data_IF_269217209352
#
_entry.id   IF_269217209352
#
_cell.length_a   1.000
_cell.length_b   1.000
_cell.length_c   1.000
_cell.angle_alpha   90.00
_cell.angle_beta   90.00
_cell.angle_gamma   90.00
#
_symmetry.space_group_name_H-M   'P 1'
#
loop_
_entity.id
_entity.type
_entity.pdbx_description
1 polymer ?
#
# COMPACT_ATOMS: atom_id res chain seq x y z
N UNK A 1 -20.61 -64.36 11.98
CA UNK A 1 -20.13 -63.15 12.91
C UNK A 1 -20.01 -61.89 11.47
N UNK A 2 -20.21 -61.10 11.22
CA UNK A 2 -20.29 -60.33 10.47
C UNK A 2 -19.69 -58.92 10.76
N UNK A 3 -18.40 -58.85 11.03
CA UNK A 3 -18.11 -57.68 11.18
C UNK A 3 -17.64 -56.12 10.01
N UNK A 4 -18.57 -55.13 10.15
CA UNK A 4 -18.55 -54.18 9.34
C UNK A 4 -17.78 -53.00 9.67
N UNK A 5 -16.43 -53.38 8.97
CA UNK A 5 -15.44 -51.99 9.26
C UNK A 5 -15.72 -50.79 8.48
N UNK A 6 -16.19 -49.97 9.77
CA UNK A 6 -16.52 -48.82 9.38
C UNK A 6 -15.46 -47.38 8.89
N UNK A 7 -14.95 -47.53 7.37
CA UNK A 7 -13.88 -46.15 6.94
C UNK A 7 -14.84 -45.27 7.67
N UNK A 8 -13.62 -44.45 8.26
CA UNK A 8 -13.77 -42.82 8.35
C UNK A 8 -13.27 -42.34 7.39
N UNK A 9 -13.74 -41.14 6.56
CA UNK A 9 -12.89 -40.51 5.26
C UNK A 9 -12.98 -39.32 5.91
N UNK A 10 -11.57 -39.27 6.43
CA UNK A 10 -11.13 -37.79 7.06
C UNK A 10 -11.38 -36.70 5.62
N UNK A 11 -12.26 -35.82 6.03
CA UNK A 11 -12.26 -34.88 4.66
C UNK A 11 -11.21 -33.53 5.09
N UNK A 12 -10.12 -33.63 4.87
CA UNK A 12 -9.25 -32.72 4.62
C UNK A 12 -9.74 -31.41 4.00
N UNK A 13 -10.80 -30.40 4.13
CA UNK A 13 -10.73 -28.94 3.77
C UNK A 13 -9.52 -28.27 3.55
N UNK A 14 -8.79 -28.66 2.35
CA UNK A 14 -8.11 -27.15 2.12
C UNK A 14 -8.31 -26.12 2.16
N UNK A 15 -8.20 -25.53 3.38
CA UNK A 15 -8.68 -23.97 3.19
C UNK A 15 -7.49 -23.37 2.18
N UNK A 16 -7.86 -22.84 0.96
CA UNK A 16 -7.27 -22.02 0.02
C UNK A 16 -6.61 -20.80 1.06
N UNK A 17 -5.30 -20.89 1.89
CA UNK A 17 -4.29 -19.85 1.76
C UNK A 17 -4.35 -18.75 0.56
N UNK A 18 -5.36 -18.38 0.34
CA UNK A 18 -4.75 -16.92 -0.78
C UNK A 18 -3.87 -16.19 -0.14
N UNK A 19 -2.54 -16.44 -0.59
CA UNK A 19 -1.21 -16.13 -0.82
C UNK A 19 -1.68 -14.57 -1.30
N UNK A 20 -1.83 -13.32 -0.74
CA UNK A 20 -2.59 -11.96 -1.12
C UNK A 20 -0.95 -11.40 -1.75
N UNK A 21 0.00 -12.25 -2.55
CA UNK A 21 1.21 -11.50 -2.94
C UNK A 21 0.72 -10.18 -3.12
N UNK A 22 0.00 -9.60 -3.19
CA UNK A 22 -0.13 -7.93 -3.13
C UNK A 22 -0.37 -6.97 -2.30
N UNK A 23 -0.15 -8.20 -1.41
CA UNK A 23 -0.30 -6.99 0.27
C UNK A 23 -1.93 -7.75 1.07
N UNK A 24 -2.11 -7.44 1.84
CA UNK A 24 -2.80 -7.92 3.57
C UNK A 24 -3.68 -7.03 3.31
N UNK A 25 -5.09 -7.22 2.58
CA UNK A 25 -6.63 -6.24 3.00
C UNK A 25 -7.01 -6.41 4.33
N UNK A 26 -6.76 -7.70 4.99
CA UNK A 26 -7.26 -7.93 6.14
C UNK A 26 -6.67 -7.40 7.38
N UNK A 27 -5.38 -7.42 7.27
CA UNK A 27 -4.84 -6.42 8.16
C UNK A 27 -4.54 -4.81 8.07
N UNK A 28 -4.44 -4.88 6.57
CA UNK A 28 -4.08 -3.30 6.36
C UNK A 28 -5.71 -2.49 5.68
N UNK A 29 -6.32 -1.73 6.53
CA UNK A 29 -7.70 -1.48 5.90
C UNK A 29 -7.12 -0.44 4.78
N UNK A 30 -8.29 -0.49 4.26
CA UNK A 30 -8.61 0.92 2.84
C UNK A 30 -9.39 2.23 4.33
N UNK A 31 -8.30 3.36 4.33
CA UNK A 31 -8.46 4.42 5.78
C UNK A 31 -9.77 5.48 5.11
N UNK A 32 -11.02 4.83 5.67
CA UNK A 32 -12.15 6.01 4.97
C UNK A 32 -11.65 7.28 5.50
N UNK A 33 -12.43 8.21 4.28
CA UNK A 33 -11.80 9.43 4.55
C UNK A 33 -10.33 10.16 4.42
N UNK A 34 -9.71 9.23 3.98
CA UNK A 34 -7.80 9.75 4.48
C UNK A 34 -7.68 11.29 3.12
N UNK A 35 -8.75 10.89 2.17
CA UNK A 35 -8.95 12.57 1.53
C UNK A 35 -8.96 13.98 1.87
N UNK A 36 -10.02 13.57 3.33
CA UNK A 36 -9.80 14.93 4.24
C UNK A 36 -9.16 14.80 5.37
N UNK A 37 -8.86 13.83 6.08
CA UNK A 37 -7.86 13.41 7.32
C UNK A 37 -6.83 13.96 7.34
N UNK A 38 -6.46 13.28 5.87
CA UNK A 38 -4.77 12.80 5.58
C UNK A 38 -3.60 14.03 5.26
N UNK A 39 -2.86 14.56 5.31
CA UNK A 39 -2.26 15.57 4.76
C UNK A 39 -1.74 15.25 3.35
N UNK A 40 -2.04 15.43 2.26
CA UNK A 40 -1.55 15.35 0.89
C UNK A 40 -0.10 16.19 0.83
N UNK A 41 0.87 15.51 1.14
CA UNK A 41 2.75 15.85 1.10
C UNK A 41 3.34 16.10 -0.35
N UNK A 42 2.64 15.32 -1.38
CA UNK A 42 3.54 15.65 -2.51
C UNK A 42 2.52 14.95 -3.89
N UNK A 43 2.57 15.40 -4.93
CA UNK A 43 2.23 14.93 -5.97
C UNK A 43 3.57 15.17 -6.64
N UNK A 44 3.48 13.69 -8.08
CA UNK A 44 4.44 12.86 -8.25
C UNK A 44 4.34 12.65 -9.62
N UNK A 45 5.19 12.50 -10.59
CA UNK A 45 5.10 11.69 -12.05
C UNK A 45 5.66 10.08 -11.36
N UNK A 46 5.32 9.04 -11.65
CA UNK A 46 5.77 7.69 -10.76
C UNK A 46 6.71 7.33 -11.76
N UNK A 47 7.89 6.40 -11.46
CA UNK A 47 9.51 6.19 -11.87
C UNK A 47 8.66 5.24 -13.48
N UNK A 48 7.75 4.56 -13.12
CA UNK A 48 7.48 3.90 -14.48
C UNK A 48 6.81 5.16 -15.92
N UNK A 49 7.10 6.33 -15.42
CA UNK A 49 6.88 7.66 -16.82
C UNK A 49 5.21 7.40 -17.37
N UNK A 50 4.89 6.45 -16.38
CA UNK A 50 3.43 6.35 -17.03
C UNK A 50 1.83 6.81 -16.70
N UNK A 51 1.93 7.17 -14.96
CA UNK A 51 1.21 7.14 -13.90
C UNK A 51 1.46 8.50 -13.29
N UNK A 52 0.47 8.90 -12.36
CA UNK A 52 0.59 10.31 -11.81
C UNK A 52 0.13 9.92 -9.92
N UNK A 53 1.29 9.98 -9.05
CA UNK A 53 1.07 9.97 -7.55
C UNK A 53 0.64 10.82 -7.02
N UNK A 54 -0.71 10.92 -6.04
CA UNK A 54 -0.95 11.65 -5.40
C UNK A 54 0.04 11.43 -4.00
N UNK A 55 0.21 11.96 -2.59
CA UNK A 55 0.61 11.24 -1.58
C UNK A 55 0.21 11.55 -0.30
N UNK A 56 -0.40 10.75 0.37
CA UNK A 56 -1.12 11.45 2.01
C UNK A 56 -0.05 10.42 2.67
N UNK A 57 -0.61 11.12 3.73
CA UNK A 57 0.36 10.84 5.52
C UNK A 57 -0.28 11.15 6.42
N UNK A 58 -1.19 10.32 7.27
CA UNK A 58 -1.72 10.98 8.79
C UNK A 58 -1.05 11.59 9.77
N UNK A 59 -1.89 11.96 10.40
CA UNK A 59 -1.10 12.94 11.69
C UNK A 59 0.03 12.00 12.20
N UNK A 60 -0.48 10.69 12.81
CA UNK A 60 0.87 10.24 13.25
C UNK A 60 1.86 9.85 12.56
N UNK A 61 1.93 9.59 11.39
CA UNK A 61 3.33 9.43 10.40
C UNK A 61 4.28 10.68 9.98
N UNK A 62 3.46 12.02 10.07
CA UNK A 62 3.79 13.11 10.14
C UNK A 62 4.66 13.64 11.73
N UNK A 63 3.51 12.99 12.66
CA UNK A 63 4.57 13.70 13.67
C UNK A 63 5.93 12.88 14.08
N UNK A 64 5.79 11.63 13.80
CA UNK A 64 6.95 10.70 13.59
C UNK A 64 7.80 11.01 12.93
N UNK A 65 7.27 11.51 11.57
CA UNK A 65 8.73 12.35 10.70
C UNK A 65 9.27 13.30 11.34
N UNK A 66 8.84 14.70 12.12
CA UNK A 66 9.38 15.34 12.27
C UNK A 66 10.10 15.01 13.54
N UNK A 67 9.83 13.94 14.58
CA UNK A 67 10.79 13.65 15.43
C UNK A 67 11.73 13.02 15.09
N UNK A 68 12.15 12.30 14.20
CA UNK A 68 13.03 11.32 13.98
C UNK A 68 13.22 10.41 12.67
N UNK A 69 12.48 11.42 11.84
CA UNK A 69 12.28 10.83 10.05
C UNK A 69 11.89 9.34 10.15
N UNK A 70 11.24 9.23 11.26
CA UNK A 70 10.58 7.32 10.65
C UNK A 70 8.77 7.87 11.47
N UNK A 71 8.63 6.95 10.79
CA UNK A 71 6.91 6.99 11.18
C UNK A 71 6.74 6.30 12.65
N UNK A 72 5.71 7.07 13.18
CA UNK A 72 5.33 6.83 15.02
C UNK A 72 4.64 5.18 14.46
N UNK A 73 4.02 4.52 15.70
CA UNK A 73 3.37 3.29 15.18
C UNK A 73 1.39 4.50 15.39
N UNK A 74 0.75 3.23 14.16
CA UNK A 74 -0.25 4.13 14.07
C UNK A 74 -0.38 5.01 12.82
N UNK A 75 0.97 5.26 12.50
CA UNK A 75 1.17 5.88 10.93
C UNK A 75 1.01 5.22 9.37
N UNK A 76 0.47 6.01 8.84
CA UNK A 76 -0.31 5.61 7.44
C UNK A 76 0.05 6.53 6.29
N UNK A 77 0.59 5.81 5.26
CA UNK A 77 0.58 6.43 4.01
C UNK A 77 -0.01 5.85 2.89
N UNK A 78 -0.70 6.73 2.13
CA UNK A 78 -1.45 6.20 1.23
C UNK A 78 -1.03 6.92 -0.22
N UNK A 79 -1.11 5.88 -0.93
CA UNK A 79 -0.26 7.02 -2.40
C UNK A 79 -1.67 6.05 -3.79
N UNK A 80 -2.83 7.44 -4.07
CA UNK A 80 -3.61 7.36 -5.06
C UNK A 80 -2.56 7.04 -6.49
N UNK A 81 -2.93 6.42 -7.41
CA UNK A 81 -2.20 6.06 -8.59
C UNK A 81 -3.21 6.40 -9.33
N UNK A 82 -2.61 7.51 -10.24
CA UNK A 82 -3.86 7.83 -11.37
C UNK A 82 -3.18 7.48 -12.85
N UNK A 83 -4.23 7.04 -13.66
CA UNK A 83 -3.95 7.59 -15.22
C UNK A 83 -4.09 8.75 -15.60
N UNK A 84 -2.75 9.02 -16.46
CA UNK A 84 -2.70 10.06 -17.27
C UNK A 84 -3.71 10.41 -18.89
N UNK A 85 -4.65 11.32 -18.90
CA UNK A 85 -4.61 12.01 -20.14
C UNK A 85 -4.09 11.51 -21.01
N UNK A 86 -3.92 10.82 -22.17
CA UNK A 86 -3.52 10.38 -23.81
C UNK A 86 -3.45 11.44 -24.62
N UNK A 87 -2.22 11.79 -25.34
CA UNK A 87 -2.26 12.05 -26.60
C UNK A 87 -2.74 11.21 -27.87
N UNK A 88 -2.99 12.12 -28.98
CA UNK A 88 -2.73 11.31 -29.79
C UNK A 88 -2.19 9.95 -30.35
N UNK A 89 -0.83 9.81 -29.75
CA UNK A 89 0.32 9.31 -30.10
C UNK A 89 0.43 8.02 -28.88
N UNK A 90 -0.32 8.13 -28.21
CA UNK A 90 -0.94 7.19 -27.01
C UNK A 90 -0.02 7.88 -25.78
N UNK A 91 0.76 8.58 -26.02
CA UNK A 91 2.00 8.86 -24.75
C UNK A 91 0.71 9.99 -23.55
N UNK A 92 1.30 9.59 -22.04
CA UNK A 92 1.12 10.55 -21.21
C UNK A 92 1.28 12.04 -21.83
N UNK A 93 -0.29 12.87 -21.46
CA UNK A 93 0.35 14.57 -21.94
C UNK A 93 1.07 15.05 -20.76
N UNK A 94 1.73 15.93 -20.81
CA UNK A 94 2.68 16.46 -19.62
C UNK A 94 1.49 18.04 -19.46
N UNK A 95 1.24 18.71 -17.99
CA UNK A 95 0.85 19.69 -18.03
C UNK A 95 1.83 20.68 -18.15
N UNK A 96 1.48 22.34 -17.60
CA UNK A 96 2.81 23.33 -17.88
C UNK A 96 3.73 23.22 -16.39
N UNK A 97 3.62 22.39 -15.35
CA UNK A 97 3.80 22.06 -14.57
C UNK A 97 5.05 21.25 -14.48
N UNK A 98 5.16 20.29 -15.55
CA UNK A 98 5.84 18.87 -15.59
C UNK A 98 5.50 17.46 -15.64
N UNK A 99 4.14 17.42 -14.41
CA UNK A 99 3.45 16.86 -14.15
C UNK A 99 2.06 16.25 -15.05
N UNK A 100 1.78 14.64 -15.61
CA UNK A 100 1.30 13.97 -16.46
C UNK A 100 -0.46 15.21 -16.40
N UNK A 101 -1.51 15.49 -17.01
CA UNK A 101 -2.57 15.66 -17.00
C UNK A 101 -3.09 14.37 -16.38
N UNK A 102 -3.82 14.69 -15.10
CA UNK A 102 -4.72 13.40 -14.82
C UNK A 102 -6.35 13.13 -15.59
N UNK A 103 -6.47 11.80 -15.29
CA UNK A 103 -7.46 11.66 -16.35
C UNK A 103 -8.07 10.56 -15.05
N UNK A 104 -8.20 9.51 -14.18
CA UNK A 104 -8.54 8.67 -13.70
C UNK A 104 -8.08 8.43 -12.44
N UNK A 105 -8.47 8.41 -11.39
CA UNK A 105 -8.06 7.23 -10.15
C UNK A 105 -8.01 5.67 -10.33
N UNK A 106 -6.82 4.92 -10.68
CA UNK A 106 -6.76 3.92 -11.09
C UNK A 106 -6.73 2.92 -9.79
N UNK A 107 -5.99 3.16 -8.73
CA UNK A 107 -5.88 2.59 -7.47
C UNK A 107 -5.38 3.32 -6.52
N UNK A 108 -5.39 2.88 -5.02
CA UNK A 108 -4.94 3.29 -3.84
C UNK A 108 -4.21 2.62 -3.55
N UNK A 109 -2.69 2.97 -3.22
CA UNK A 109 -1.72 1.68 -2.49
C UNK A 109 -2.14 2.55 -0.88
N UNK A 110 -1.77 1.43 0.26
CA UNK A 110 -1.90 1.77 1.91
C UNK A 110 -0.85 1.12 1.99
N UNK A 111 0.24 1.98 3.01
CA UNK A 111 1.02 1.42 3.79
C UNK A 111 0.84 1.82 5.13
N UNK A 112 1.00 0.95 6.23
CA UNK A 112 0.54 1.12 7.65
C UNK A 112 1.57 0.32 8.58
N UNK A 113 2.01 1.21 9.12
CA UNK A 113 2.95 1.24 10.17
C UNK A 113 2.44 0.74 11.81
N UNK A 114 2.78 -0.48 12.05
CA UNK A 114 2.30 -0.99 13.38
C UNK A 114 2.75 -1.73 14.35
N UNK A 115 3.60 -1.62 15.77
CA UNK A 115 4.35 -2.52 15.90
C UNK A 115 3.95 -3.70 16.92
N UNK A 116 2.44 -3.38 16.14
CA UNK A 116 1.89 -4.44 17.47
C UNK A 116 0.71 -5.28 16.75
N UNK A 117 0.87 -5.79 15.79
CA UNK A 117 0.44 -6.22 14.35
C UNK A 117 -0.03 -7.93 15.42
N UNK A 118 -1.33 -8.27 15.17
CA UNK A 118 -1.82 -9.77 15.03
C UNK A 118 -1.23 -10.65 14.75
N UNK A 119 -0.98 -11.85 15.67
CA UNK A 119 -0.25 -13.04 15.42
C UNK A 119 -0.65 -14.08 14.03
N UNK A 120 -1.54 -13.52 13.56
CA UNK A 120 -2.32 -13.71 12.22
C UNK A 120 -1.64 -13.07 10.53
N UNK A 121 -0.95 -12.16 11.12
CA UNK A 121 -0.24 -11.35 10.34
C UNK A 121 1.18 -11.96 9.90
N UNK A 122 1.64 -12.47 9.48
CA UNK A 122 2.81 -13.10 9.51
C UNK A 122 4.14 -12.27 8.82
N UNK A 123 5.09 -12.21 9.53
CA UNK A 123 6.34 -11.52 9.04
C UNK A 123 6.42 -11.11 7.67
N UNK A 124 6.48 -12.33 7.23
CA UNK A 124 6.71 -12.56 5.97
C UNK A 124 6.28 -11.52 4.71
N UNK A 125 5.22 -11.19 5.65
CA UNK A 125 3.85 -9.99 4.24
C UNK A 125 4.37 -9.09 4.68
N UNK A 126 5.44 -8.51 5.34
CA UNK A 126 5.28 -6.85 5.87
C UNK A 126 7.06 -6.74 6.23
N UNK A 127 7.46 -5.28 6.15
CA UNK A 127 8.91 -4.87 6.06
C UNK A 127 8.63 -4.03 7.53
N UNK A 128 9.71 -4.27 8.24
CA UNK A 128 9.86 -4.06 9.45
C UNK A 128 8.34 -3.75 10.75
N UNK A 129 7.31 -2.92 10.54
CA UNK A 129 6.88 -3.05 11.32
C UNK A 129 5.92 -2.40 10.22
N UNK A 130 5.68 -2.45 8.93
CA UNK A 130 4.97 -1.82 7.97
C UNK A 130 4.30 -2.80 6.77
N UNK A 131 2.97 -3.18 6.79
CA UNK A 131 2.32 -3.73 6.25
C UNK A 131 1.81 -3.11 4.99
N UNK A 132 0.85 -3.85 4.25
CA UNK A 132 0.76 -3.34 2.59
C UNK A 132 -0.71 -3.52 2.43
N UNK A 133 -1.38 -2.93 1.52
CA UNK A 133 -2.65 -3.33 0.66
C UNK A 133 -3.02 -2.34 -0.32
N UNK A 134 -3.49 -3.00 -1.10
CA UNK A 134 -4.05 -1.63 -2.89
C UNK A 134 -5.44 -2.23 -2.40
N UNK A 135 -6.21 -1.34 -2.78
CA UNK A 135 -7.36 -1.11 -3.17
C UNK A 135 -7.73 -0.39 -4.79
N UNK A 136 -9.06 -0.46 -5.38
CA UNK A 136 -9.83 -0.32 -6.61
C UNK A 136 -10.22 1.27 -6.01
N UNK A 137 -10.39 2.25 -6.53
CA UNK A 137 -11.02 3.43 -6.44
C UNK A 137 -12.21 3.75 -5.65
N UNK A 138 -13.25 2.49 -5.38
CA UNK A 138 -14.34 2.47 -4.34
C UNK A 138 -14.31 1.91 -3.43
N UNK A 139 -12.83 1.75 -2.90
CA UNK A 139 -11.87 1.14 -1.44
C UNK A 139 -12.14 -0.13 -1.86
N UNK A 140 -12.41 -1.03 -2.35
CA UNK A 140 -12.60 -2.31 -2.79
C UNK A 140 -11.12 -3.57 -2.63
N UNK A 141 -10.82 -4.04 -1.71
CA UNK A 141 -9.58 -4.65 -1.94
C UNK A 141 -9.12 -5.01 -3.37
N UNK A 142 -8.41 -4.75 -4.05
CA UNK A 142 -7.58 -5.09 -4.92
C UNK A 142 -6.52 -6.38 -5.54
N UNK A 143 -6.78 -6.83 -5.77
CA UNK A 143 -5.75 -8.66 -5.94
C UNK A 143 -5.09 -7.71 -6.88
N UNK A 144 -3.89 -8.24 -6.65
CA UNK A 144 -2.28 -7.73 -7.10
C UNK A 144 -1.43 -8.82 -6.96
N UNK A 145 -0.66 -9.05 -8.03
CA UNK A 145 0.70 -9.97 -7.96
C UNK A 145 2.01 -9.35 -7.40
N UNK A 146 2.33 -8.47 -7.01
CA UNK A 146 2.95 -7.65 -6.81
C UNK A 146 3.72 -7.87 -5.54
N UNK A 147 5.01 -8.65 -5.44
CA UNK A 147 5.63 -8.78 -3.83
C UNK A 147 5.96 -7.68 -3.51
N UNK A 148 5.12 -6.63 -2.17
CA UNK A 148 4.95 -5.18 -2.07
C UNK A 148 6.51 -5.41 -1.12
N UNK A 149 6.99 -6.76 0.09
CA UNK A 149 8.06 -7.25 0.69
C UNK A 149 9.05 -7.18 0.11
N UNK A 150 9.40 -7.75 -1.02
CA UNK A 150 10.49 -7.71 -1.63
C UNK A 150 11.40 -6.36 -2.44
N UNK A 151 10.33 -5.40 -2.66
CA UNK A 151 10.81 -4.16 -3.22
C UNK A 151 10.99 -2.82 -2.15
N UNK A 152 10.04 -3.45 -1.08
CA UNK A 152 10.06 -1.82 0.15
C UNK A 152 11.08 -2.95 1.44
N UNK A 153 11.49 -3.68 1.63
CA UNK A 153 12.48 -4.69 2.71
C UNK A 153 14.23 -3.70 2.28
N UNK A 154 14.35 -3.66 1.13
CA UNK A 154 15.66 -2.98 0.57
C UNK A 154 16.14 -1.28 1.37
N UNK A 155 14.93 -1.09 1.32
CA UNK A 155 14.86 -0.10 1.70
C UNK A 155 14.62 0.61 3.25
N UNK A 156 15.09 0.00 4.09
CA UNK A 156 15.21 -0.17 5.66
C UNK A 156 15.81 1.70 5.95
N UNK A 157 16.74 1.77 5.17
CA UNK A 157 17.44 3.23 5.73
C UNK A 157 16.11 4.25 5.44
N UNK A 158 15.56 4.21 4.68
CA UNK A 158 14.00 5.24 4.14
C UNK A 158 13.09 4.89 4.64
N UNK A 159 13.00 4.26 6.35
CA UNK A 159 11.59 3.96 6.66
C UNK A 159 11.07 3.00 5.94
N UNK A 160 11.79 1.89 5.24
CA UNK A 160 10.87 1.11 3.97
C UNK A 160 10.12 2.06 2.78
N UNK A 161 10.39 3.09 3.02
CA UNK A 161 9.57 3.95 2.01
C UNK A 161 10.18 4.74 0.73
N UNK A 162 9.82 4.25 -0.58
CA UNK A 162 10.15 5.38 -1.83
C UNK A 162 9.95 6.82 -1.87
N UNK A 163 8.94 6.95 -1.17
CA UNK A 163 8.34 8.47 -0.78
C UNK A 163 9.34 9.45 0.36
N UNK A 164 10.28 8.67 1.04
CA UNK A 164 10.75 9.00 2.47
C UNK A 164 11.59 10.25 2.27
N UNK A 165 12.23 10.76 1.27
CA UNK A 165 12.78 11.87 1.28
C UNK A 165 11.69 13.47 0.93
N UNK A 166 10.72 12.75 0.05
CA UNK A 166 9.82 13.88 -0.04
C UNK A 166 8.73 14.24 1.42
N UNK A 167 8.44 13.00 2.49
CA UNK A 167 7.91 13.32 3.39
C UNK A 167 8.48 13.89 4.77
N UNK A 168 10.74 13.34 4.04
CA UNK A 168 10.97 14.37 5.08
C UNK A 168 11.29 15.82 5.03
N UNK A 169 11.51 16.26 3.20
CA UNK A 169 10.98 17.48 3.25
C UNK A 169 9.77 18.33 3.33
N UNK A 170 9.02 17.84 3.56
CA UNK A 170 7.75 17.89 3.77
C UNK A 170 7.84 18.56 4.77
N UNK A 171 7.81 17.82 5.70
CA UNK A 171 7.37 17.87 7.81
C UNK A 171 8.75 19.26 8.26
N UNK A 172 9.75 19.47 7.22
CA UNK A 172 10.79 20.60 7.64
C UNK A 172 10.39 21.82 7.10
N UNK A 173 9.49 21.71 6.19
CA UNK A 173 8.69 23.44 5.81
C UNK A 173 7.86 24.11 7.09
#
# INVERSE_FOLDING_TARGET
MKNTLRAIAAVLAITSVSVYAGGDPEHVKFPADYNKTFTQYATMNRANQTQVAKLYANEAAIVGYKQGNKSAPGGVVVMEIYTPKKGADGKPVAGSDGLFEIDSLAAVAVMENRNNWDASFPKENRTGDWGFAVYNPDGTAKSNDLNCVQCHTPLQAQDYLFTYQKLVDFVKK
#
